data_IF_856011561696
#
_entry.id   IF_856011561696
#
_cell.length_a   1.000
_cell.length_b   1.000
_cell.length_c   1.000
_cell.angle_alpha   90.00
_cell.angle_beta   90.00
_cell.angle_gamma   90.00
#
_symmetry.space_group_name_H-M   'P 1'
#
loop_
_entity.id
_entity.type
_entity.pdbx_description
1 polymer ?
#
# COMPACT_ATOMS: atom_id res chain seq x y z
N UNK A 1 9.94 -15.94 1.66
CA UNK A 1 8.80 -15.98 1.65
C UNK A 1 8.37 -16.54 3.08
N UNK A 2 7.52 -15.88 3.92
CA UNK A 2 7.24 -16.32 5.14
C UNK A 2 6.26 -17.39 5.18
N UNK A 3 5.42 -18.45 5.90
CA UNK A 3 4.56 -19.52 5.30
C UNK A 3 3.31 -18.30 5.27
N UNK A 4 3.03 -17.03 6.46
CA UNK A 4 1.95 -16.66 5.78
C UNK A 4 1.88 -15.74 4.66
N UNK A 5 3.17 -14.93 4.27
CA UNK A 5 2.64 -14.54 2.80
C UNK A 5 2.27 -15.59 2.01
N UNK A 6 2.97 -16.76 1.57
CA UNK A 6 2.62 -17.44 1.26
C UNK A 6 1.30 -18.24 0.97
N UNK A 7 0.31 -18.34 2.34
CA UNK A 7 -0.73 -18.35 2.46
C UNK A 7 -2.12 -17.46 1.66
N UNK A 8 -1.38 -16.05 2.24
CA UNK A 8 -2.63 -14.69 1.71
C UNK A 8 -1.91 -14.40 0.39
N UNK A 9 -1.27 -15.41 -0.92
CA UNK A 9 -0.31 -14.31 -1.89
C UNK A 9 -1.84 -14.70 -3.07
N UNK A 10 -2.80 -15.45 -2.71
CA UNK A 10 -4.08 -15.16 -3.84
C UNK A 10 -5.11 -14.08 -3.75
N UNK A 11 -4.94 -13.58 -1.55
CA UNK A 11 -5.68 -12.42 -1.91
C UNK A 11 -5.11 -11.04 -2.67
N UNK A 12 -3.95 -11.05 -2.55
CA UNK A 12 -3.61 -9.89 -3.82
C UNK A 12 -3.54 -10.23 -5.06
N UNK A 13 -2.82 -11.41 -5.66
CA UNK A 13 -2.44 -11.85 -6.82
C UNK A 13 -3.98 -11.63 -7.63
N UNK A 14 -4.81 -12.29 -6.91
CA UNK A 14 -6.30 -12.20 -7.54
C UNK A 14 -7.19 -10.88 -6.91
N UNK A 15 -6.86 -9.75 -6.18
CA UNK A 15 -7.66 -8.92 -6.21
C UNK A 15 -8.08 -8.06 -7.37
N UNK A 16 -9.55 -7.74 -7.27
CA UNK A 16 -10.22 -7.26 -8.45
C UNK A 16 -9.81 -5.66 -8.46
N UNK A 17 -8.97 -5.39 -9.88
CA UNK A 17 -8.52 -3.99 -9.92
C UNK A 17 -9.78 -3.23 -11.01
N UNK A 18 -10.05 -1.95 -10.44
CA UNK A 18 -11.04 -1.05 -11.39
C UNK A 18 -9.93 -0.41 -12.50
N UNK A 19 -10.59 0.07 -13.39
CA UNK A 19 -9.76 0.88 -14.46
C UNK A 19 -9.41 2.36 -14.10
N UNK A 20 -10.54 2.90 -13.21
CA UNK A 20 -10.07 4.15 -12.55
C UNK A 20 -9.30 3.78 -10.98
N UNK A 21 -9.17 2.51 -10.75
CA UNK A 21 -7.84 2.70 -9.23
C UNK A 21 -6.69 3.66 -9.93
N UNK A 22 -6.06 4.05 -8.96
CA UNK A 22 -4.96 5.03 -8.75
C UNK A 22 -3.94 3.91 -7.63
N UNK A 23 -2.72 3.48 -8.40
CA UNK A 23 -1.38 2.98 -7.36
C UNK A 23 -0.66 4.00 -7.31
N UNK A 24 0.05 3.27 -5.96
CA UNK A 24 1.63 3.96 -5.83
C UNK A 24 2.37 2.97 -4.85
N UNK A 25 3.02 2.31 -6.25
CA UNK A 25 4.13 1.01 -5.76
C UNK A 25 5.13 1.52 -5.19
N UNK A 26 6.03 0.87 -4.43
CA UNK A 26 7.46 1.07 -4.15
C UNK A 26 7.99 0.13 -3.36
N UNK A 27 9.52 -0.19 -3.68
CA UNK A 27 9.63 -0.61 -2.40
C UNK A 27 9.87 0.20 -1.12
N UNK A 28 9.92 -0.89 -0.15
CA UNK A 28 9.60 0.31 1.51
C UNK A 28 10.62 1.67 1.58
N UNK A 29 10.52 2.65 1.76
CA UNK A 29 11.34 3.60 1.92
C UNK A 29 11.57 4.59 0.95
N UNK A 30 11.06 4.25 -0.10
CA UNK A 30 11.08 5.00 -1.12
C UNK A 30 10.76 6.05 -1.30
N UNK A 31 9.88 6.76 -0.27
CA UNK A 31 8.97 7.91 -0.60
C UNK A 31 7.88 7.75 -0.78
N UNK A 32 6.72 6.63 0.03
CA UNK A 32 5.86 6.30 -0.93
C UNK A 32 4.61 7.21 -0.22
N UNK A 33 4.59 7.65 1.65
CA UNK A 33 4.07 8.85 1.83
C UNK A 33 4.16 9.87 1.57
N UNK A 34 4.93 10.92 1.08
CA UNK A 34 5.06 12.11 0.48
C UNK A 34 4.17 11.61 -0.72
N UNK A 35 4.18 10.61 -1.65
CA UNK A 35 3.77 10.39 -3.56
C UNK A 35 1.99 10.25 -2.59
N UNK A 36 2.24 9.38 -1.54
CA UNK A 36 0.19 9.31 -1.44
C UNK A 36 -0.32 10.51 -1.17
N UNK A 37 0.67 11.46 -0.79
CA UNK A 37 -0.10 12.45 0.03
C UNK A 37 -0.86 13.89 -0.95
N UNK A 38 0.78 13.60 -2.41
CA UNK A 38 0.50 14.46 -3.36
C UNK A 38 -0.70 13.95 -4.57
N UNK A 39 -0.65 12.59 -4.64
CA UNK A 39 -1.81 11.94 -5.81
C UNK A 39 -2.92 11.93 -5.20
N UNK A 40 -3.35 11.91 -3.84
CA UNK A 40 -4.59 11.97 -3.01
C UNK A 40 -4.98 13.76 -3.16
N UNK A 41 -4.43 14.31 -2.70
CA UNK A 41 -4.40 15.85 -3.04
C UNK A 41 -4.96 16.53 -4.21
N UNK A 42 -3.86 15.87 -5.47
CA UNK A 42 -4.17 16.30 -7.18
C UNK A 42 -5.47 15.21 -7.50
N UNK A 43 -5.74 13.90 -6.78
CA UNK A 43 -6.96 13.32 -7.59
C UNK A 43 -8.11 13.94 -7.04
N UNK A 44 -8.24 14.89 -5.37
CA UNK A 44 -9.17 15.55 -4.58
C UNK A 44 -9.14 17.23 -4.56
N UNK A 45 -8.74 17.40 -5.77
CA UNK A 45 -9.11 18.74 -6.01
C UNK A 45 -8.38 19.73 -5.15
N UNK A 46 -7.08 19.41 -3.98
CA UNK A 46 -6.73 19.83 -3.23
C UNK A 46 -7.33 20.00 -1.67
N UNK A 47 -8.34 19.34 -1.80
CA UNK A 47 -9.42 19.28 -0.83
C UNK A 47 -7.87 18.39 1.11
N UNK A 48 -7.72 19.81 1.44
CA UNK A 48 -6.73 19.71 2.42
C UNK A 48 -8.07 19.69 3.91
N UNK A 49 -8.78 20.04 3.83
CA UNK A 49 -9.54 19.01 4.73
C UNK A 49 -9.77 17.65 4.83
N UNK A 50 -10.60 16.95 3.92
CA UNK A 50 -10.53 16.01 3.53
C UNK A 50 -8.88 15.09 3.26
N UNK A 51 -7.87 15.98 3.47
CA UNK A 51 -6.38 15.22 3.75
C UNK A 51 -6.29 14.91 4.86
N UNK A 52 -6.88 15.46 5.99
CA UNK A 52 -6.77 15.61 7.53
C UNK A 52 -7.47 14.02 8.07
N UNK A 53 -7.62 13.46 7.23
CA UNK A 53 -8.08 12.22 7.50
C UNK A 53 -6.58 10.92 7.21
N UNK A 54 -6.47 10.40 8.09
CA UNK A 54 -5.47 9.22 8.42
C UNK A 54 -5.35 9.01 7.05
N UNK A 55 -3.77 8.60 6.23
CA UNK A 55 -3.13 7.88 5.18
C UNK A 55 -3.77 7.15 4.86
N UNK A 56 -3.82 5.68 5.82
CA UNK A 56 -4.11 4.55 5.89
C UNK A 56 -5.75 4.22 5.66
N UNK A 57 -6.50 5.22 6.24
CA UNK A 57 -7.80 4.80 5.33
C UNK A 57 -7.73 5.79 4.50
N UNK A 58 -7.06 7.10 3.50
CA UNK A 58 -7.18 7.31 2.36
C UNK A 58 -6.84 6.21 1.57
N UNK A 59 -5.60 5.80 1.89
CA UNK A 59 -4.53 5.31 0.69
C UNK A 59 -4.32 3.67 1.52
N UNK A 60 -5.64 3.04 1.31
CA UNK A 60 -5.54 1.65 1.99
C UNK A 60 -3.98 0.73 1.93
N UNK A 61 -3.30 0.08 2.39
CA UNK A 61 -2.20 -0.70 2.15
C UNK A 61 -2.77 -2.26 1.76
N UNK A 62 -2.27 -2.69 0.49
CA UNK A 62 -2.99 -4.10 0.00
C UNK A 62 -3.18 -4.95 1.03
N UNK A 63 -1.65 -5.21 1.26
CA UNK A 63 -1.07 -6.59 1.69
C UNK A 63 -0.53 -6.12 3.68
N UNK A 64 -1.21 -5.23 3.85
CA UNK A 64 -0.74 -4.68 5.46
C UNK A 64 -1.34 -5.67 6.57
N UNK A 65 -2.43 -6.12 6.27
CA UNK A 65 -2.90 -7.59 7.03
C UNK A 65 -1.76 -8.61 7.26
N UNK A 66 -0.96 -8.69 5.85
CA UNK A 66 0.09 -9.68 6.17
C UNK A 66 1.19 -9.33 6.77
N UNK A 67 1.80 -8.03 6.84
CA UNK A 67 2.55 -7.72 7.48
C UNK A 67 2.49 -7.56 8.98
N UNK A 68 1.21 -7.50 9.61
CA UNK A 68 1.35 -7.36 10.66
C UNK A 68 1.22 -8.67 11.40
N UNK A 69 2.16 -9.88 12.32
CA UNK A 69 2.22 -10.12 13.49
C UNK A 69 0.53 -10.94 13.87
N UNK A 70 0.43 -12.05 13.92
CA UNK A 70 -1.08 -12.63 14.17
C UNK A 70 -1.97 -11.94 15.59
N UNK A 71 -0.67 -11.44 16.39
CA UNK A 71 -0.82 -10.77 17.30
C UNK A 71 -1.68 -9.78 17.67
N UNK A 72 -1.54 -8.76 16.61
CA UNK A 72 -2.25 -7.48 16.17
C UNK A 72 -2.85 -7.17 14.80
N UNK A 73 -3.59 -8.53 14.72
CA UNK A 73 -4.47 -8.72 13.41
C UNK A 73 -5.84 -8.33 13.72
N UNK A 74 -6.24 -8.02 14.86
CA UNK A 74 -7.48 -7.69 15.51
C UNK A 74 -7.69 -6.37 15.49
N UNK A 75 -6.56 -5.69 15.84
CA UNK A 75 -6.85 -4.29 16.24
C UNK A 75 -6.58 -3.11 14.58
N UNK A 76 -6.73 -3.97 13.87
CA UNK A 76 -6.64 -3.30 12.27
C UNK A 76 -7.60 -3.59 10.95
N UNK A 77 -8.21 -2.77 10.28
CA UNK A 77 -9.03 -3.38 9.60
C UNK A 77 -8.48 -3.80 8.97
N UNK A 78 -8.86 -4.81 7.86
CA UNK A 78 -8.49 -5.95 6.81
C UNK A 78 -8.30 -4.86 5.70
N UNK A 79 -7.13 -4.37 4.93
CA UNK A 79 -6.97 -3.59 4.16
C UNK A 79 -7.63 -3.74 2.43
N UNK A 80 -7.63 -5.12 2.61
CA UNK A 80 -8.20 -5.59 1.37
C UNK A 80 -9.74 -5.72 1.00
N UNK A 81 -10.53 -5.67 2.37
CA UNK A 81 -11.82 -5.74 2.68
C UNK A 81 -12.33 -4.00 2.43
N UNK A 82 -11.62 -3.43 3.02
CA UNK A 82 -12.04 -2.00 3.21
C UNK A 82 -11.48 -1.68 1.77
N UNK A 83 -10.60 -2.01 0.80
CA UNK A 83 -10.69 -1.50 -0.80
C UNK A 83 -11.32 -1.98 -1.51
N UNK A 84 -11.70 -3.07 -1.06
CA UNK A 84 -13.95 -3.96 -1.42
C UNK A 84 -14.53 -3.09 -1.68
N UNK A 85 -15.07 -2.52 -0.62
CA UNK A 85 -16.15 -1.89 -0.27
C UNK A 85 -15.65 -0.39 -0.63
N UNK A 86 -14.63 0.11 -0.85
CA UNK A 86 -14.71 1.51 -1.06
C UNK A 86 -15.32 2.04 -2.61
N UNK A 87 -15.59 2.96 -2.22
CA UNK A 87 -15.83 3.60 -3.63
C UNK A 87 -14.74 4.16 -4.53
N UNK A 88 -15.35 4.02 -6.23
CA UNK A 88 -14.44 4.72 -6.92
C UNK A 88 -13.86 6.14 -6.97
N UNK A 89 -12.61 6.81 -7.44
CA UNK A 89 -11.35 6.39 -8.06
C UNK A 89 -11.02 5.61 -6.04
N UNK A 90 -10.16 4.56 -6.47
CA UNK A 90 -9.29 4.22 -5.10
C UNK A 90 -8.43 4.47 -5.30
N UNK A 91 -7.73 4.79 -4.26
CA UNK A 91 -6.32 4.68 -4.02
C UNK A 91 -5.34 3.98 -2.90
N UNK A 92 -4.50 3.43 -3.73
CA UNK A 92 -3.88 2.17 -3.46
C UNK A 92 -2.41 2.20 -3.21
N UNK A 93 -2.14 1.79 -2.17
CA UNK A 93 -0.36 1.55 -1.44
C UNK A 93 -0.75 -0.02 -1.95
N UNK A 94 1.21 -0.07 -2.39
CA UNK A 94 1.60 -1.65 -2.26
C UNK A 94 2.84 -1.59 -2.16
N UNK A 95 3.78 -2.47 -1.65
CA UNK A 95 5.49 -2.61 -1.67
C UNK A 95 5.72 -4.09 -2.08
N UNK A 96 4.51 -4.30 -2.87
CA UNK A 96 5.06 -5.99 -3.42
C UNK A 96 5.49 -5.94 -4.81
N UNK A 97 6.16 -6.82 -5.09
CA UNK A 97 6.99 -7.63 -5.98
C UNK A 97 5.99 -7.38 -7.80
N UNK A 98 6.76 -7.50 -8.24
CA UNK A 98 5.85 -7.50 -10.10
C UNK A 98 5.10 -8.62 -10.16
N UNK A 99 6.03 -10.48 -9.42
CA UNK A 99 5.34 -11.61 -9.38
C UNK A 99 3.98 -11.56 -8.60
N UNK A 100 3.73 -10.60 -7.28
CA UNK A 100 2.75 -10.85 -6.31
C UNK A 100 1.57 -9.77 -6.40
N UNK A 101 1.94 -8.57 -7.35
CA UNK A 101 1.18 -7.63 -7.70
C UNK A 101 -0.33 -8.51 -8.26
N UNK A 102 -1.40 -7.62 -8.61
CA UNK A 102 -2.55 -8.17 -8.91
C UNK A 102 -2.66 -8.44 -10.37
N UNK A 103 -2.77 -9.75 -11.01
CA UNK A 103 -2.62 -9.81 -11.97
C UNK A 103 -3.31 -8.96 -13.25
N UNK A 104 -4.79 -8.28 -12.67
CA UNK A 104 -5.51 -7.43 -14.02
C UNK A 104 -4.78 -6.56 -13.77
N UNK A 105 -3.90 -5.81 -12.84
CA UNK A 105 -2.70 -4.53 -13.43
C UNK A 105 -2.50 -4.19 -14.65
N UNK A 106 -1.91 -5.90 -14.95
CA UNK A 106 -1.83 -5.43 -16.83
C UNK A 106 -2.49 -5.36 -17.96
N UNK A 107 -3.99 -6.40 -17.40
CA UNK A 107 -5.19 -6.04 -18.28
C UNK A 107 -5.63 -4.73 -17.95
N UNK A 108 -6.01 -4.18 -17.04
CA UNK A 108 -7.04 -3.11 -16.88
C UNK A 108 -6.39 -1.52 -17.13
N UNK A 109 -5.11 -1.84 -16.84
CA UNK A 109 -4.20 -0.71 -16.73
C UNK A 109 -4.66 0.93 -16.14
N UNK A 110 -4.63 0.19 -14.86
CA UNK A 110 -5.07 1.32 -14.33
C UNK A 110 -3.90 2.71 -14.11
N UNK A 111 -3.94 3.96 -13.14
CA UNK A 111 -2.66 4.38 -13.01
C UNK A 111 -2.13 3.76 -12.19
N UNK A 112 -0.86 3.66 -12.42
CA UNK A 112 0.34 3.42 -11.58
C UNK A 112 1.42 4.31 -11.40
N UNK A 113 1.84 4.03 -10.40
CA UNK A 113 3.37 5.22 -10.06
C UNK A 113 3.83 4.28 -8.87
N UNK A 114 5.13 4.30 -9.99
CA UNK A 114 6.33 3.70 -9.10
C UNK A 114 7.29 4.60 -8.43
N UNK A 115 7.70 4.37 -7.55
CA UNK A 115 8.59 5.16 -6.53
C UNK A 115 9.90 4.38 -6.46
N UNK A 116 11.10 5.06 -6.67
CA UNK A 116 12.12 4.53 -6.55
C UNK A 116 13.08 5.68 -5.94
N UNK A 117 14.02 4.81 -5.04
CA UNK A 117 15.01 5.89 -4.43
C UNK A 117 16.03 4.67 -4.56
N UNK A 118 17.48 5.81 -4.48
CA UNK A 118 19.00 5.38 -4.23
C UNK A 118 18.90 4.13 -3.25
N UNK A 119 19.12 2.91 -3.55
CA UNK A 119 19.07 1.70 -2.71
C UNK A 119 20.22 1.87 -1.38
N UNK A 120 21.30 2.67 -1.72
CA UNK A 120 22.13 3.21 0.20
C UNK A 120 21.05 3.70 0.84
N UNK A 121 20.61 5.00 0.25
CA UNK A 121 19.50 5.46 1.30
C UNK A 121 18.58 5.04 1.82
N UNK A 122 17.86 4.05 0.66
CA UNK A 122 17.17 3.30 0.95
C UNK A 122 17.39 2.27 2.01
N UNK A 123 18.37 1.50 2.32
CA UNK A 123 19.22 0.38 3.47
C UNK A 123 19.29 1.59 4.61
N UNK A 124 19.67 2.81 4.85
CA UNK A 124 19.84 3.02 5.86
C UNK A 124 18.38 3.62 6.41
N UNK A 125 17.37 4.04 5.44
CA UNK A 125 15.97 4.67 5.98
C UNK A 125 15.23 3.25 6.60
N UNK A 126 15.28 2.30 5.95
CA UNK A 126 15.01 0.77 6.53
C UNK A 126 15.58 0.53 7.32
N UNK A 127 16.62 0.54 7.73
CA UNK A 127 17.46 -0.04 9.57
C UNK A 127 16.59 0.80 10.32
N UNK A 128 16.59 2.34 9.90
CA UNK A 128 15.88 3.17 11.23
C UNK A 128 14.75 3.04 11.15
N UNK A 129 13.48 2.60 10.12
CA UNK A 129 12.19 2.24 10.24
C UNK A 129 11.96 0.43 10.93
N UNK A 130 13.15 -0.53 11.00
CA UNK A 130 12.70 -1.90 11.99
C UNK A 130 13.41 -1.38 13.31
N UNK A 131 14.04 -0.68 13.65
CA UNK A 131 14.72 -0.18 14.49
C UNK A 131 13.43 0.45 15.50
N UNK A 132 12.43 1.56 15.30
CA UNK A 132 11.64 2.01 15.41
C UNK A 132 10.44 1.15 15.55
N UNK A 133 10.21 0.02 14.65
CA UNK A 133 9.10 -0.85 14.64
C UNK A 133 9.14 -1.93 15.43
N UNK A 134 10.48 -3.01 15.99
CA UNK A 134 11.04 -3.20 16.83
C UNK A 134 10.99 -2.84 18.43
N UNK A 135 10.76 -1.54 18.52
CA UNK A 135 10.92 -0.98 19.76
C UNK A 135 9.56 -0.77 20.37
N UNK A 136 8.53 -0.35 19.30
CA UNK A 136 7.26 -0.85 19.43
C UNK A 136 6.50 -2.24 19.78
N UNK A 137 7.15 -3.80 19.69
CA UNK A 137 6.95 -4.67 19.46
C UNK A 137 7.16 -5.60 21.11
#
# INVERSE_FOLDING_TARGET
>A
ITKVFAKNYKTFSDFEVREDDVWVISFPKCGTTWTQEMVWLLGNNFDYEGAEVPINLRFPFLEFGVLIFEKFMHEWPNSAEMLKNAPSPRYIKSHLDIESLPKQLWTKRPKIIYVARDPKDVAISYFHHNKYWKNFS
#
